data_IF_537716195792
#
_entry.id   IF_537716195792
#
_cell.length_a   1.000
_cell.length_b   1.000
_cell.length_c   1.000
_cell.angle_alpha   90.00
_cell.angle_beta   90.00
_cell.angle_gamma   90.00
#
_symmetry.space_group_name_H-M   'P 1'
#
loop_
_entity.id
_entity.type
_entity.pdbx_description
1 polymer ?
#
# COMPACT_ATOMS: atom_id res chain seq x y z
N UNK A 1 23.88 -22.35 23.20
CA UNK A 1 25.07 -22.80 22.56
C UNK A 1 24.74 -21.65 20.89
N UNK A 2 24.88 -20.69 21.06
CA UNK A 2 24.48 -20.36 19.14
C UNK A 2 25.66 -20.15 18.86
N UNK A 3 27.12 -21.13 18.75
CA UNK A 3 28.43 -20.80 18.35
C UNK A 3 28.50 -20.56 16.80
N UNK A 4 27.68 -20.59 16.10
CA UNK A 4 27.66 -20.50 14.53
C UNK A 4 27.13 -19.06 14.25
N UNK A 5 28.04 -18.20 13.32
CA UNK A 5 27.48 -16.96 13.22
C UNK A 5 26.18 -17.35 11.96
N UNK A 6 25.11 -16.08 11.98
CA UNK A 6 24.28 -16.37 11.06
C UNK A 6 24.83 -16.02 9.59
N UNK A 7 24.99 -16.87 8.39
CA UNK A 7 24.84 -16.22 7.35
C UNK A 7 24.32 -17.32 6.23
N UNK A 8 24.47 -16.86 4.47
CA UNK A 8 23.92 -17.26 3.77
C UNK A 8 24.19 -19.46 3.70
N UNK A 9 25.31 -19.13 3.96
CA UNK A 9 25.93 -20.41 3.97
C UNK A 9 25.41 -21.51 4.69
N UNK A 10 25.34 -21.15 6.36
CA UNK A 10 25.07 -21.93 7.42
C UNK A 10 23.33 -21.98 6.94
N UNK A 11 22.69 -21.15 6.71
CA UNK A 11 21.13 -21.36 6.48
C UNK A 11 21.08 -22.32 5.56
N UNK A 12 21.36 -22.62 4.31
CA UNK A 12 21.47 -23.47 3.45
C UNK A 12 22.08 -24.81 4.06
N UNK A 13 23.20 -25.48 4.89
CA UNK A 13 23.11 -26.24 5.27
C UNK A 13 22.33 -27.04 6.23
N UNK A 14 21.87 -26.21 7.41
CA UNK A 14 20.46 -25.79 8.28
C UNK A 14 19.38 -26.63 7.44
N UNK A 15 19.45 -26.23 6.31
CA UNK A 15 17.59 -26.33 5.79
C UNK A 15 17.86 -27.81 4.79
N UNK A 16 18.92 -27.86 4.31
CA UNK A 16 19.61 -29.11 3.23
C UNK A 16 19.38 -30.11 4.39
N UNK A 17 19.81 -29.90 5.44
CA UNK A 17 20.25 -31.61 6.59
C UNK A 17 19.26 -31.81 7.37
N UNK A 18 18.15 -30.40 7.87
CA UNK A 18 17.21 -30.62 9.02
C UNK A 18 16.00 -30.58 8.52
N UNK A 19 15.52 -30.32 7.32
CA UNK A 19 13.83 -30.00 6.76
C UNK A 19 13.19 -30.80 7.01
N UNK A 20 12.05 -30.63 7.24
CA UNK A 20 11.26 -31.95 7.65
C UNK A 20 9.83 -31.70 6.30
N UNK A 21 9.97 -30.50 5.91
CA UNK A 21 8.94 -30.20 5.04
C UNK A 21 9.97 -30.41 3.83
N UNK A 22 8.74 -30.56 2.36
CA UNK A 22 8.96 -30.76 1.52
C UNK A 22 9.10 -29.69 0.77
N UNK A 23 10.21 -28.67 0.68
CA UNK A 23 10.32 -27.42 0.38
C UNK A 23 11.41 -27.50 -0.75
N UNK A 24 11.29 -26.81 -1.85
CA UNK A 24 12.21 -26.78 -3.17
C UNK A 24 14.03 -25.61 -1.96
N UNK A 25 14.47 -26.18 -2.41
CA UNK A 25 15.89 -25.86 -1.58
C UNK A 25 16.51 -24.77 -2.26
N UNK A 26 16.00 -24.30 -3.64
CA UNK A 26 16.38 -23.44 -4.27
C UNK A 26 15.84 -22.19 -4.13
N UNK A 27 14.17 -22.21 -3.60
CA UNK A 27 13.75 -21.00 -3.16
C UNK A 27 14.47 -20.41 -2.05
N UNK A 28 15.82 -21.32 -1.23
CA UNK A 28 16.18 -20.01 -0.32
C UNK A 28 17.64 -19.24 -1.22
N UNK A 29 16.85 -18.84 -2.37
CA UNK A 29 17.74 -17.63 -2.95
C UNK A 29 16.97 -16.91 -3.19
N UNK A 30 15.74 -16.92 -3.58
CA UNK A 30 14.42 -15.86 -4.06
C UNK A 30 13.67 -15.67 -2.99
N UNK A 31 13.22 -16.65 -1.96
CA UNK A 31 12.14 -16.41 -0.73
C UNK A 31 13.04 -17.17 0.89
N UNK A 32 13.91 -16.47 0.88
CA UNK A 32 14.57 -17.28 1.64
C UNK A 32 13.89 -17.67 3.04
N UNK A 33 13.48 -16.14 3.92
CA UNK A 33 12.79 -16.17 5.32
C UNK A 33 11.60 -16.87 4.92
N UNK A 34 10.87 -16.60 4.37
CA UNK A 34 9.25 -17.90 3.64
C UNK A 34 9.79 -19.47 3.70
N UNK A 35 11.03 -19.26 2.86
CA UNK A 35 11.41 -20.85 3.13
C UNK A 35 12.10 -21.16 4.46
N UNK A 36 12.78 -20.75 4.80
CA UNK A 36 13.18 -21.35 6.26
C UNK A 36 11.75 -21.37 7.32
N UNK A 37 10.70 -20.60 7.28
CA UNK A 37 9.61 -20.75 8.14
C UNK A 37 8.63 -21.84 7.74
N UNK A 38 8.56 -22.11 6.84
CA UNK A 38 8.05 -23.66 6.14
C UNK A 38 9.36 -24.65 5.71
N UNK A 39 10.19 -24.48 6.46
CA UNK A 39 10.97 -25.35 6.23
C UNK A 39 10.86 -26.80 7.34
N UNK A 40 9.82 -26.28 8.20
CA UNK A 40 9.97 -27.24 9.79
C UNK A 40 11.03 -27.39 10.54
N UNK A 41 11.69 -26.82 10.23
CA UNK A 41 13.13 -26.75 11.44
C UNK A 41 13.13 -25.59 12.39
N UNK A 42 12.25 -26.74 13.29
CA UNK A 42 12.14 -25.75 14.65
C UNK A 42 13.17 -24.50 14.99
N UNK A 43 14.16 -25.39 15.18
CA UNK A 43 15.23 -24.71 15.96
C UNK A 43 16.56 -23.51 15.01
N UNK A 44 15.92 -23.81 13.90
CA UNK A 44 16.54 -22.67 12.52
C UNK A 44 15.38 -21.70 12.54
N UNK A 45 14.12 -22.15 12.67
CA UNK A 45 13.29 -20.82 12.32
C UNK A 45 13.35 -19.41 13.79
N UNK A 46 13.47 -20.54 14.74
CA UNK A 46 13.47 -20.27 16.66
C UNK A 46 15.22 -19.46 16.56
N UNK A 47 16.02 -19.76 16.10
CA UNK A 47 17.57 -19.09 16.08
C UNK A 47 17.32 -18.00 15.15
N UNK A 48 16.84 -18.10 13.40
CA UNK A 48 16.88 -16.88 13.32
C UNK A 48 15.78 -15.73 13.41
N UNK A 49 14.86 -16.07 14.35
CA UNK A 49 13.53 -15.32 15.00
C UNK A 49 14.31 -14.63 16.06
N UNK A 50 15.39 -14.68 16.82
CA UNK A 50 16.01 -14.61 18.36
C UNK A 50 17.53 -13.42 17.25
N UNK A 51 17.67 -13.58 15.95
CA UNK A 51 18.58 -13.15 15.77
C UNK A 51 18.16 -12.32 14.55
N UNK A 52 17.31 -11.94 14.56
CA UNK A 52 16.26 -11.11 13.34
C UNK A 52 17.10 -10.02 12.62
N UNK A 53 17.51 -9.19 13.35
CA UNK A 53 18.35 -8.01 12.99
C UNK A 53 19.64 -8.39 12.04
N UNK A 54 20.92 -9.48 12.76
CA UNK A 54 22.15 -9.96 12.24
C UNK A 54 21.56 -10.79 10.55
N UNK A 55 20.03 -11.47 10.65
CA UNK A 55 19.71 -12.42 9.58
C UNK A 55 19.46 -11.32 8.56
N UNK A 56 18.94 -10.44 9.12
CA UNK A 56 18.61 -9.12 8.06
C UNK A 56 19.56 -8.70 7.29
N UNK A 57 20.61 -8.05 8.20
CA UNK A 57 22.20 -7.54 7.59
C UNK A 57 22.56 -8.44 6.78
N UNK A 58 22.95 -9.86 7.51
CA UNK A 58 24.06 -10.79 7.23
C UNK A 58 23.48 -11.99 5.60
N UNK A 59 22.04 -12.24 5.80
CA UNK A 59 21.51 -12.79 5.19
C UNK A 59 20.68 -12.30 3.79
N UNK A 60 18.83 -11.76 4.34
CA UNK A 60 18.10 -11.30 3.37
C UNK A 60 18.94 -10.24 2.32
N UNK A 61 19.51 -9.30 3.26
CA UNK A 61 20.01 -8.11 2.21
C UNK A 61 20.98 -8.35 1.26
N UNK A 62 21.83 -9.21 1.41
CA UNK A 62 23.40 -9.87 1.06
C UNK A 62 22.68 -10.92 -0.27
N UNK A 63 21.79 -11.55 0.10
CA UNK A 63 20.93 -12.65 -1.07
C UNK A 63 20.52 -11.34 -2.00
N UNK A 64 20.97 -11.31 -3.29
CA UNK A 64 20.66 -10.60 -4.28
C UNK A 64 19.27 -10.85 -5.03
N UNK A 65 19.02 -12.11 -5.01
CA UNK A 65 17.75 -12.58 -5.59
C UNK A 65 16.74 -13.13 -5.01
N UNK A 66 16.70 -12.12 -3.69
CA UNK A 66 15.77 -12.52 -2.38
C UNK A 66 14.69 -11.61 -2.87
N UNK A 67 13.93 -11.98 -3.76
CA UNK A 67 12.81 -10.50 -4.34
C UNK A 67 11.18 -11.54 -3.80
N UNK A 68 11.02 -12.63 -3.56
CA UNK A 68 9.99 -13.58 -3.91
C UNK A 68 9.38 -13.72 -2.59
N UNK A 69 9.52 -13.20 -1.17
CA UNK A 69 8.99 -13.54 0.30
C UNK A 69 7.63 -13.75 -0.27
N UNK A 70 7.07 -14.27 1.02
CA UNK A 70 5.35 -14.29 0.96
C UNK A 70 5.05 -13.13 2.03
N UNK A 71 3.68 -12.73 2.02
CA UNK A 71 3.71 -11.40 2.48
C UNK A 71 3.27 -11.73 4.09
N UNK A 72 3.17 -12.97 4.38
CA UNK A 72 3.46 -12.99 6.33
C UNK A 72 5.06 -12.70 6.47
N UNK A 73 5.87 -13.29 5.57
CA UNK A 73 6.95 -13.33 5.97
C UNK A 73 7.59 -11.85 5.83
N UNK A 74 7.08 -10.86 4.54
CA UNK A 74 7.62 -9.83 4.80
C UNK A 74 6.89 -8.65 6.24
N UNK A 75 5.78 -8.94 6.06
CA UNK A 75 4.90 -8.34 7.14
C UNK A 75 5.36 -8.96 8.55
N UNK A 76 6.18 -10.14 8.37
CA UNK A 76 6.85 -10.67 10.06
C UNK A 76 8.23 -9.22 10.02
N UNK A 77 8.95 -9.35 8.92
CA UNK A 77 10.52 -8.70 8.75
C UNK A 77 9.78 -7.12 9.21
N UNK A 78 9.37 -6.52 8.74
CA UNK A 78 9.17 -5.14 8.70
C UNK A 78 8.41 -4.78 10.10
N UNK A 79 7.43 -6.01 10.88
CA UNK A 79 7.23 -5.46 12.20
C UNK A 79 8.44 -6.29 13.31
N UNK A 80 9.58 -6.75 12.39
CA UNK A 80 10.58 -7.09 13.47
C UNK A 80 11.12 -5.90 14.78
N UNK A 81 10.97 -4.80 14.36
CA UNK A 81 11.64 -3.35 15.32
C UNK A 81 12.98 -2.97 14.61
N UNK A 82 13.01 -3.17 12.91
CA UNK A 82 14.28 -3.06 12.15
C UNK A 82 14.20 -1.12 12.15
N UNK A 83 15.71 -1.09 11.85
CA UNK A 83 15.41 0.33 11.59
C UNK A 83 15.15 0.77 10.07
N UNK A 84 14.27 1.57 10.01
CA UNK A 84 13.59 2.14 8.90
C UNK A 84 14.40 2.35 7.49
N UNK A 85 15.90 2.95 7.06
CA UNK A 85 16.58 2.99 6.39
C UNK A 85 16.53 1.49 5.73
N UNK A 86 16.48 0.40 6.60
CA UNK A 86 16.86 -1.32 6.40
C UNK A 86 14.92 -1.79 5.92
N UNK A 87 13.99 -1.29 6.43
CA UNK A 87 13.17 -1.69 6.39
C UNK A 87 12.57 -1.14 4.68
N UNK A 88 13.17 0.47 4.19
CA UNK A 88 13.12 0.89 2.55
C UNK A 88 13.87 0.10 2.33
N UNK A 89 14.91 -0.79 2.39
CA UNK A 89 15.72 -1.68 1.24
C UNK A 89 15.12 -2.32 1.17
N UNK A 90 14.38 -3.20 2.21
CA UNK A 90 13.80 -4.37 1.98
C UNK A 90 12.33 -4.06 1.01
N UNK A 91 11.71 -3.13 1.69
CA UNK A 91 10.45 -2.23 0.57
C UNK A 91 10.58 -2.50 -0.85
N UNK A 92 11.67 -1.59 -1.30
CA UNK A 92 12.25 -1.16 -2.60
C UNK A 92 12.73 -3.00 -2.99
N UNK A 93 13.52 -3.52 -2.40
CA UNK A 93 13.95 -4.85 -3.14
C UNK A 93 12.94 -5.89 -3.45
N UNK A 94 12.04 -6.22 -2.55
CA UNK A 94 11.34 -7.67 -2.72
C UNK A 94 9.97 -7.02 -3.27
N UNK A 95 9.31 -8.00 -4.42
CA UNK A 95 8.33 -7.59 -5.25
C UNK A 95 6.74 -7.99 -4.64
N UNK A 96 7.14 -7.91 -3.49
CA UNK A 96 5.46 -9.19 -2.56
C UNK A 96 4.33 -7.73 -2.39
N UNK A 97 3.04 -8.31 -2.82
CA UNK A 97 2.00 -7.15 -2.65
C UNK A 97 1.45 -7.40 -0.90
N UNK A 98 1.46 -6.07 -0.20
CA UNK A 98 0.52 -6.50 0.63
C UNK A 98 -0.88 -6.47 0.81
N UNK A 99 -1.07 -6.82 1.32
CA UNK A 99 -3.00 -6.94 0.82
C UNK A 99 -3.72 -5.83 1.87
N UNK A 100 -3.04 -5.67 2.95
CA UNK A 100 -3.41 -4.38 4.49
C UNK A 100 -2.17 -3.63 4.50
N UNK A 101 -2.53 -2.62 4.18
CA UNK A 101 -1.37 -1.43 5.17
C UNK A 101 -1.58 -2.06 6.46
N UNK A 102 -2.87 -2.10 7.11
CA UNK A 102 -2.72 -2.19 8.62
C UNK A 102 -2.34 -2.94 9.16
N UNK A 103 -1.90 -4.36 8.30
CA UNK A 103 -0.60 -5.23 9.09
C UNK A 103 1.05 -4.37 9.12
N UNK A 104 1.24 -3.39 9.21
CA UNK A 104 2.10 -2.98 9.43
C UNK A 104 1.94 -2.03 10.55
N UNK A 105 2.94 -2.37 11.34
CA UNK A 105 2.88 -1.52 12.83
C UNK A 105 3.72 -0.29 12.75
N UNK A 106 4.66 -0.02 12.25
CA UNK A 106 5.32 1.19 12.00
C UNK A 106 4.63 2.22 10.75
N UNK A 107 3.75 2.96 10.72
CA UNK A 107 2.97 3.90 10.25
C UNK A 107 3.84 4.80 9.32
N UNK A 108 5.29 4.96 9.77
CA UNK A 108 6.00 5.60 8.67
C UNK A 108 6.76 5.30 7.83
N UNK A 109 6.58 3.46 7.23
CA UNK A 109 6.81 2.93 6.24
C UNK A 109 5.36 2.91 5.30
N UNK A 110 4.29 3.67 5.81
CA UNK A 110 3.37 3.55 5.15
C UNK A 110 3.61 4.05 3.75
N UNK A 111 4.19 5.20 3.73
CA UNK A 111 4.41 5.87 2.66
C UNK A 111 5.22 5.25 1.42
N UNK A 112 6.39 5.09 2.16
CA UNK A 112 6.88 4.00 0.91
C UNK A 112 6.43 2.42 0.54
N UNK A 113 5.32 2.29 1.01
CA UNK A 113 4.82 1.26 0.41
C UNK A 113 3.94 1.24 -0.48
N UNK A 114 3.18 2.80 -0.18
CA UNK A 114 2.73 3.09 -1.85
C UNK A 114 3.59 3.62 -2.58
N UNK A 115 4.23 4.42 -2.60
CA UNK A 115 5.56 5.00 -2.97
C UNK A 115 6.36 3.54 -4.42
N UNK A 116 6.61 2.66 -3.51
CA UNK A 116 6.93 1.33 -4.59
C UNK A 116 5.90 0.34 -5.28
N UNK A 117 4.50 0.67 -4.79
CA UNK A 117 3.50 0.04 -5.33
C UNK A 117 3.52 -1.69 -4.46
N UNK A 118 3.82 -1.39 -3.55
CA UNK A 118 3.92 -2.98 -2.66
C UNK A 118 2.77 -3.09 -1.70
N UNK A 119 1.40 -2.29 -2.11
CA UNK A 119 0.28 -2.37 -1.67
C UNK A 119 -0.71 -3.05 -2.18
N UNK A 120 -1.63 -3.99 -2.36
CA UNK A 120 -2.67 -4.01 -3.09
C UNK A 120 -3.48 -2.71 -3.67
N UNK A 121 -3.91 -2.39 -4.48
CA UNK A 121 -4.60 -1.42 -4.99
C UNK A 121 -6.06 -1.52 -4.81
N UNK A 122 -6.21 -1.21 -3.69
CA UNK A 122 -7.93 -1.19 -3.21
C UNK A 122 -8.11 0.45 -2.34
N UNK A 123 -9.35 0.66 -2.20
CA UNK A 123 -9.50 1.67 -1.38
C UNK A 123 -9.66 1.61 -0.01
N UNK A 124 -9.99 0.22 0.63
CA UNK A 124 -9.03 0.45 1.93
C UNK A 124 -7.79 0.66 2.24
N UNK A 125 -6.95 0.39 1.66
CA UNK A 125 -5.23 0.77 1.68
C UNK A 125 -5.43 2.18 1.57
N UNK A 126 -5.67 3.06 0.93
CA UNK A 126 -6.02 4.14 0.46
C UNK A 126 -6.99 4.99 1.69
N UNK A 127 -7.92 4.23 1.99
CA UNK A 127 -8.78 5.19 3.47
C UNK A 127 -7.98 4.89 4.63
N UNK A 128 -7.42 3.59 4.74
CA UNK A 128 -6.37 3.62 6.03
C UNK A 128 -5.58 4.21 6.10
N UNK A 129 -4.43 4.82 5.12
CA UNK A 129 -3.87 5.93 4.69
C UNK A 129 -3.96 6.70 5.27
N UNK A 130 -5.12 7.07 4.46
CA UNK A 130 -5.92 9.08 4.93
C UNK A 130 -6.52 8.90 6.02
N UNK A 131 -7.14 7.75 6.94
CA UNK A 131 -7.47 7.74 8.59
C UNK A 131 -6.24 7.90 9.03
N UNK A 132 -5.39 7.56 8.87
CA UNK A 132 -3.92 7.54 9.61
C UNK A 132 -3.29 9.16 9.48
N UNK A 133 -2.62 9.50 8.63
CA UNK A 133 -2.37 10.79 7.78
C UNK A 133 -3.17 12.13 7.96
N UNK A 134 -4.52 12.34 8.05
CA UNK A 134 -5.82 12.91 7.97
C UNK A 134 -5.71 14.25 6.86
N UNK A 135 -4.77 13.64 5.70
CA UNK A 135 -4.73 14.17 4.61
C UNK A 135 -4.45 13.28 2.94
N UNK A 136 -4.63 13.86 2.12
CA UNK A 136 -4.07 13.57 1.05
C UNK A 136 -2.64 14.02 0.11
N UNK A 137 -1.50 13.53 1.26
CA UNK A 137 -0.32 14.28 0.40
C UNK A 137 0.20 13.98 -0.38
N UNK A 138 1.39 13.92 -1.53
CA UNK A 138 2.09 13.73 -2.11
C UNK A 138 2.15 12.73 -2.56
N UNK A 139 2.30 11.75 -1.42
CA UNK A 139 2.60 10.34 -2.03
C UNK A 139 1.10 9.91 -2.33
N UNK A 140 -0.10 10.06 -1.53
CA UNK A 140 -1.32 9.51 -2.76
C UNK A 140 -1.91 10.04 -3.68
N UNK A 141 -0.90 11.46 -3.87
CA UNK A 141 -1.59 11.85 -5.29
C UNK A 141 -0.61 11.19 -6.36
N UNK A 142 0.86 11.32 -5.94
CA UNK A 142 1.28 10.68 -6.58
C UNK A 142 1.06 9.01 -7.17
N UNK A 143 0.51 8.66 -5.80
CA UNK A 143 0.03 7.30 -6.59
C UNK A 143 -1.25 7.09 -6.81
N UNK A 144 -2.10 7.86 -6.86
CA UNK A 144 -3.78 8.27 -7.79
C UNK A 144 -3.42 8.44 -9.24
N UNK A 145 -2.21 9.35 -9.29
CA UNK A 145 -2.38 9.50 -10.60
C UNK A 145 -1.39 8.95 -11.56
N UNK A 146 -0.67 7.50 -11.11
CA UNK A 146 -0.34 6.27 -11.89
C UNK A 146 -2.03 5.89 -12.64
N UNK A 147 -1.54 5.57 -13.68
CA UNK A 147 -3.28 5.18 -14.85
C UNK A 147 -3.46 3.96 -14.85
N UNK A 148 -2.41 3.22 -14.03
CA UNK A 148 -2.65 1.38 -13.55
C UNK A 148 -3.92 1.82 -12.34
N UNK A 149 -3.12 2.30 -11.42
CA UNK A 149 -4.04 2.78 -10.23
C UNK A 149 -5.49 3.16 -10.20
N UNK A 150 -5.91 4.75 -10.56
CA UNK A 150 -6.71 5.02 -10.95
C UNK A 150 -7.47 4.49 -11.71
N UNK A 151 -7.40 3.68 -12.59
CA UNK A 151 -7.83 2.59 -13.70
C UNK A 151 -8.78 1.45 -12.65
N UNK A 152 -7.66 0.96 -11.99
CA UNK A 152 -7.84 -0.43 -10.98
C UNK A 152 -8.89 -0.30 -10.17
N UNK A 153 -8.37 0.68 -9.52
CA UNK A 153 -9.77 2.13 -8.35
C UNK A 153 -11.13 2.12 -9.43
N UNK A 154 -10.78 2.67 -10.31
CA UNK A 154 -12.28 3.06 -10.62
C UNK A 154 -13.44 1.34 -11.21
N UNK A 155 -12.98 0.59 -11.45
CA UNK A 155 -13.29 -1.15 -11.33
C UNK A 155 -13.70 -1.31 -9.83
N UNK A 156 -12.94 -0.84 -8.74
CA UNK A 156 -13.82 -1.83 -7.51
C UNK A 156 -14.64 -0.60 -6.80
N UNK A 157 -16.13 -0.80 -6.37
CA UNK A 157 -16.77 -0.13 -5.52
C UNK A 157 -16.16 0.10 -3.59
N UNK A 158 -16.31 1.37 -3.36
CA UNK A 158 -15.91 2.07 -2.14
C UNK A 158 -17.04 1.19 -1.23
N UNK A 159 -16.38 0.17 -0.12
CA UNK A 159 -17.47 -0.18 0.74
C UNK A 159 -17.14 0.26 2.08
N UNK A 160 -16.30 1.03 2.43
CA UNK A 160 -15.88 1.94 3.55
C UNK A 160 -17.20 2.53 3.64
N UNK A 161 -18.09 3.43 4.07
CA UNK A 161 -19.35 4.21 3.79
C UNK A 161 -19.38 4.33 5.25
N UNK A 162 -18.38 5.58 5.83
CA UNK A 162 -18.71 6.13 7.00
C UNK A 162 -17.96 7.80 6.90
N UNK A 163 -18.17 8.58 8.33
CA UNK A 163 -17.37 9.99 8.38
C UNK A 163 -16.34 10.55 7.79
N UNK A 164 -15.25 9.40 7.96
CA UNK A 164 -13.97 9.62 7.76
C UNK A 164 -14.02 9.50 6.13
N UNK A 165 -14.98 8.80 5.21
CA UNK A 165 -14.55 8.69 3.75
C UNK A 165 -15.45 9.71 3.06
N UNK A 166 -16.13 10.32 4.20
CA UNK A 166 -16.85 11.59 3.75
C UNK A 166 -15.73 12.96 3.42
N UNK A 167 -14.82 12.66 4.72
CA UNK A 167 -13.86 13.44 4.87
C UNK A 167 -12.52 13.49 3.37
N UNK A 168 -12.45 11.72 3.23
CA UNK A 168 -11.50 11.40 2.11
C UNK A 168 -12.41 12.24 1.29
N UNK A 169 -13.11 12.11 0.60
CA UNK A 169 -13.52 12.52 -0.39
C UNK A 169 -13.93 13.95 -0.69
N UNK A 170 -13.90 14.67 0.11
CA UNK A 170 -14.27 16.38 0.02
C UNK A 170 -12.96 17.00 0.04
N UNK A 171 -11.87 16.06 0.39
CA UNK A 171 -10.18 16.36 0.37
C UNK A 171 -9.74 16.14 -1.37
N UNK A 172 -10.60 15.20 -1.80
CA UNK A 172 -10.18 14.64 -2.92
C UNK A 172 -10.84 15.49 -3.90
N UNK A 173 -11.68 16.00 -3.98
CA UNK A 173 -12.83 16.79 -4.56
C UNK A 173 -11.73 18.34 -4.43
N UNK A 174 -11.98 19.04 -3.28
CA UNK A 174 -11.83 20.45 -2.90
C UNK A 174 -9.99 20.53 -3.18
N UNK A 175 -9.44 19.72 -2.20
CA UNK A 175 -7.82 20.38 -1.85
C UNK A 175 -7.07 19.54 -2.77
N UNK A 176 -7.10 18.27 -3.60
CA UNK A 176 -6.28 17.34 -3.95
C UNK A 176 -5.59 18.30 -5.41
N UNK A 177 -4.22 17.48 -5.00
CA UNK A 177 -3.94 18.09 -6.93
C UNK A 177 -3.72 17.06 -7.48
N UNK A 178 -4.41 16.05 -8.15
CA UNK A 178 -4.61 15.05 -8.92
C UNK A 178 -4.98 16.10 -10.20
N UNK A 179 -4.44 14.97 -11.58
CA UNK A 179 -4.95 15.52 -12.50
C UNK A 179 -6.33 15.55 -12.71
N UNK A 180 -6.67 15.76 -14.06
CA UNK A 180 -8.09 15.79 -14.07
C UNK A 180 -8.63 14.19 -15.23
N UNK A 181 -7.82 13.53 -15.27
CA UNK A 181 -8.01 12.05 -16.12
C UNK A 181 -7.90 11.33 -14.95
N UNK A 182 -6.90 11.52 -13.74
CA UNK A 182 -7.21 10.40 -12.52
C UNK A 182 -8.58 10.63 -11.93
N UNK A 183 -8.41 11.79 -11.68
CA UNK A 183 -10.10 12.42 -11.03
C UNK A 183 -11.57 11.95 -11.98
N UNK A 184 -11.35 12.33 -13.12
CA UNK A 184 -12.25 11.35 -14.17
C UNK A 184 -12.67 9.84 -13.81
N UNK A 185 -11.34 9.24 -13.63
CA UNK A 185 -11.41 8.01 -13.89
C UNK A 185 -11.97 7.25 -12.27
N UNK A 186 -11.37 7.99 -11.30
CA UNK A 186 -12.11 8.03 -10.40
C UNK A 186 -13.48 8.22 -9.48
N UNK A 187 -14.10 9.50 -10.19
CA UNK A 187 -15.44 9.52 -10.16
C UNK A 187 -16.50 8.78 -10.45
N UNK A 188 -16.24 7.57 -10.99
CA UNK A 188 -17.04 6.67 -11.35
C UNK A 188 -17.53 6.11 -10.13
N UNK A 189 -16.76 6.18 -8.93
CA UNK A 189 -16.83 5.43 -8.08
C UNK A 189 -17.39 6.10 -6.58
N UNK A 190 -17.23 7.67 -6.53
CA UNK A 190 -17.24 8.09 -5.70
C UNK A 190 -18.91 8.06 -4.89
N UNK A 191 -19.27 7.86 -3.67
CA UNK A 191 -20.41 7.57 -3.18
C UNK A 191 -21.29 8.27 -3.01
N UNK A 192 -21.09 10.11 -2.92
CA UNK A 192 -21.47 10.88 -2.50
C UNK A 192 -22.01 11.85 -3.19
N UNK A 193 -23.03 12.26 -3.47
CA UNK A 193 -23.59 13.35 -3.83
C UNK A 193 -23.76 14.38 -3.37
N UNK A 194 -23.04 15.37 -4.11
CA UNK A 194 -22.50 17.07 -3.83
C UNK A 194 -23.45 18.32 -3.66
N UNK A 195 -23.51 19.15 -2.83
CA UNK A 195 -24.34 20.47 -3.12
C UNK A 195 -22.88 21.32 -3.37
N UNK A 196 -23.73 22.33 -4.72
CA UNK A 196 -22.57 23.78 -5.41
C UNK A 196 -22.02 24.00 -4.10
N UNK A 197 -22.86 24.68 -3.14
CA UNK A 197 -22.22 25.33 -2.31
C UNK A 197 -21.12 24.87 -1.46
N UNK A 198 -21.06 23.71 -1.54
CA UNK A 198 -19.46 22.97 -0.94
C UNK A 198 -18.50 23.01 -1.88
N UNK A 199 -18.51 23.62 -3.28
CA UNK A 199 -17.36 23.34 -4.24
C UNK A 199 -17.01 24.38 -4.61
N UNK A 200 -16.90 25.38 -3.81
CA UNK A 200 -16.63 26.60 -4.32
C UNK A 200 -15.45 26.79 -4.42
N UNK A 201 -14.27 26.18 -3.96
CA UNK A 201 -13.03 26.00 -4.66
C UNK A 201 -12.36 25.05 -5.56
N UNK A 202 -13.55 24.20 -6.02
CA UNK A 202 -13.17 23.41 -7.49
C UNK A 202 -12.74 23.64 -8.32
N UNK A 203 -11.83 23.14 -9.30
CA UNK A 203 -11.62 23.48 -10.66
C UNK A 203 -12.49 23.35 -11.12
N UNK A 204 -13.09 23.95 -12.26
CA UNK A 204 -14.06 23.76 -13.67
C UNK A 204 -14.01 23.10 -14.36
N UNK A 205 -12.47 22.14 -14.04
CA UNK A 205 -12.86 21.01 -15.12
C UNK A 205 -13.26 19.61 -14.12
N UNK A 206 -12.71 19.98 -12.89
CA UNK A 206 -13.67 18.93 -11.88
C UNK A 206 -14.94 19.01 -11.96
N UNK A 207 -15.68 20.15 -11.55
CA UNK A 207 -17.10 20.14 -12.04
C UNK A 207 -17.47 19.91 -12.36
N UNK A 208 -16.90 19.80 -14.22
CA UNK A 208 -17.62 19.41 -15.30
C UNK A 208 -17.71 17.93 -15.19
N UNK A 209 -16.57 17.49 -14.65
CA UNK A 209 -16.70 16.04 -14.50
C UNK A 209 -17.76 15.45 -13.59
N UNK A 210 -18.21 15.89 -12.30
CA UNK A 210 -19.12 16.14 -11.26
C UNK A 210 -20.43 15.75 -11.74
N UNK A 211 -20.75 16.87 -12.52
CA UNK A 211 -21.80 16.44 -13.52
C UNK A 211 -22.18 15.95 -14.27
N UNK A 212 -20.72 15.46 -14.99
CA UNK A 212 -20.70 13.97 -16.05
C UNK A 212 -21.61 12.72 -15.74
N UNK A 213 -20.72 12.64 -14.28
CA UNK A 213 -20.86 11.25 -13.40
C UNK A 213 -22.33 11.59 -12.54
N UNK A 214 -23.24 12.69 -12.93
CA UNK A 214 -24.34 12.76 -12.07
C UNK A 214 -23.99 12.91 -10.64
N UNK A 215 -22.78 13.56 -9.95
CA UNK A 215 -22.62 13.47 -8.40
C UNK A 215 -22.93 14.71 -8.02
N UNK A 216 -23.78 15.89 -8.73
CA UNK A 216 -23.96 17.04 -8.43
C UNK A 216 -25.84 16.56 -8.07
N UNK A 217 -26.23 17.14 -7.02
CA UNK A 217 -27.88 17.26 -6.19
C UNK A 217 -27.91 18.09 -7.23
N UNK A 218 -29.60 17.29 -8.38
CA UNK A 218 -30.02 18.21 -9.01
C UNK A 218 -31.16 18.74 -8.59
N UNK A 219 -31.14 19.95 -7.62
CA UNK A 219 -31.93 21.21 -7.29
C UNK A 219 -31.78 22.83 -8.14
N UNK A 220 -33.14 23.12 -7.67
CA UNK A 220 -33.03 24.83 -8.30
C UNK A 220 -31.31 25.58 -7.98
N UNK A 221 -31.31 25.78 -6.58
CA UNK A 221 -30.16 26.25 -5.77
C UNK A 221 -28.61 25.58 -7.00
N UNK A 222 -28.64 24.57 -7.05
CA UNK A 222 -27.62 23.60 -7.76
C UNK A 222 -27.54 24.78 -9.32
N UNK A 223 -28.97 24.76 -10.08
CA UNK A 223 -28.86 24.99 -11.33
C UNK A 223 -28.42 26.49 -11.36
N UNK A 224 -29.25 27.20 -10.42
CA UNK A 224 -28.86 29.03 -10.29
C UNK A 224 -27.43 29.11 -10.60
N UNK A 225 -27.06 28.32 -9.13
CA UNK A 225 -25.44 28.70 -8.89
C UNK A 225 -24.38 28.19 -9.92
N UNK A 226 -24.64 27.21 -10.84
CA UNK A 226 -24.15 26.78 -12.17
C UNK A 226 -23.80 27.67 -13.10
N UNK A 227 -25.83 27.97 -13.46
CA UNK A 227 -25.55 29.37 -14.69
C UNK A 227 -24.78 30.50 -14.11
N UNK A 228 -24.69 30.86 -12.90
CA UNK A 228 -24.30 32.19 -12.34
C UNK A 228 -22.92 32.31 -12.51
N UNK A 229 -22.37 31.11 -11.88
CA UNK A 229 -20.35 30.52 -12.00
C UNK A 229 -20.22 30.26 -13.06
N UNK A 230 -20.69 29.71 -13.97
CA UNK A 230 -20.29 28.97 -15.93
C UNK A 230 -21.46 29.57 -16.52
N UNK A 231 -21.84 30.46 -16.90
CA UNK A 231 -22.32 30.91 -18.01
C UNK A 231 -21.84 30.68 -19.67
N UNK A 232 -22.90 29.81 -20.17
CA UNK A 232 -22.51 29.66 -21.87
C UNK A 232 -22.15 30.62 -22.45
#
# INVERSE_FOLDING_TARGET
>A
NNLYEINVHMIELFVTLYKVNDIELENLKTANFTTIQYSGCKNLIEYVNQNIFNYVEFVYLELKDNIDEDENSIVTLLNAGLIEEVCFQMIEKNRTIISDVSKINDKGLWSKLFEYNRLEISWKNFFEYFKKFDKIDETLVNYLNDERVSSRLSEKEMTEIDEDSQLLFSELIITSTIGDDSFKALAKQFPYIYNMDELIEVSHNKIKILIEHHLIKLDKNNFETLNNRYPQ
#
